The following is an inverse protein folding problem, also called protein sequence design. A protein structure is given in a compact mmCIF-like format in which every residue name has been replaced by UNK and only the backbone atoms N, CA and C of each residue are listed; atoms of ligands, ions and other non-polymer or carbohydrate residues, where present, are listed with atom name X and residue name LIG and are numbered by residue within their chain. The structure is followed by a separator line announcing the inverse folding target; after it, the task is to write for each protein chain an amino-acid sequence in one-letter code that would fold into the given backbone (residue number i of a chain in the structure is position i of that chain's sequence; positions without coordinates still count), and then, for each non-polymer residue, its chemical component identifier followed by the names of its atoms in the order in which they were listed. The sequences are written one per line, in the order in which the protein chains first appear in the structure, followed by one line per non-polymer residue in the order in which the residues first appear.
data_IF_157775757666
#
_entry.id   IF_157775757666
#
_cell.length_a   1.000
_cell.length_b   1.000
_cell.length_c   1.000
_cell.angle_alpha   90.00
_cell.angle_beta   90.00
_cell.angle_gamma   90.00
#
_symmetry.space_group_name_H-M   'P 1'
#
loop_
_entity.id
_entity.type
_entity.pdbx_description
1 polymer ?
#
# COMPACT_ATOMS: atom_id res chain seq x y z
N UNK A 1 -25.96 29.98 2.17
CA UNK A 1 -25.43 28.95 1.74
C UNK A 1 -24.22 27.76 1.83
N UNK A 2 -24.30 27.08 2.77
CA UNK A 2 -23.40 26.80 2.91
C UNK A 2 -22.37 25.06 1.98
N UNK A 3 -21.88 25.68 1.35
CA UNK A 3 -21.26 24.17 0.50
C UNK A 3 -20.83 23.46 1.10
N UNK A 4 -21.52 22.37 0.53
CA UNK A 4 -20.59 21.13 0.65
C UNK A 4 -19.55 20.86 0.96
N UNK A 5 -18.95 20.34 1.34
CA UNK A 5 -17.28 19.55 1.67
C UNK A 5 -17.57 18.80 0.21
N UNK A 6 -16.67 18.97 -0.86
CA UNK A 6 -17.22 17.92 -1.81
C UNK A 6 -15.92 17.03 -1.16
N UNK A 7 -16.05 15.83 -1.18
CA UNK A 7 -15.19 14.78 -0.96
C UNK A 7 -14.65 14.68 -2.53
N UNK A 8 -12.63 14.94 -2.64
CA UNK A 8 -12.06 15.06 -3.54
C UNK A 8 -12.59 13.86 -4.57
N UNK A 9 -12.33 13.91 -6.09
CA UNK A 9 -12.60 13.09 -6.88
C UNK A 9 -11.06 11.86 -6.31
N UNK A 10 -11.91 10.85 -6.45
CA UNK A 10 -11.10 9.28 -6.24
C UNK A 10 -10.62 8.99 -8.20
N UNK A 11 -8.94 9.45 -8.17
CA UNK A 11 -8.38 8.77 -9.07
C UNK A 11 -8.87 7.60 -9.65
N UNK A 12 -8.78 6.92 -10.89
CA UNK A 12 -8.59 5.74 -11.49
C UNK A 12 -8.07 5.00 -11.31
N UNK A 13 -7.81 3.56 -11.32
CA UNK A 13 -6.97 2.59 -10.61
C UNK A 13 -6.57 2.55 -12.09
N UNK A 14 -4.77 2.55 -11.77
CA UNK A 14 -3.76 2.19 -13.18
C UNK A 14 -4.48 0.86 -13.79
N UNK A 15 -4.29 0.63 -14.91
CA UNK A 15 -4.84 -0.07 -15.92
C UNK A 15 -4.05 -1.75 -15.52
N UNK A 16 -2.84 -1.76 -15.09
CA UNK A 16 -2.47 -2.87 -14.31
C UNK A 16 -2.56 -3.63 -13.19
N UNK A 17 -3.59 -3.01 -12.43
CA UNK A 17 -4.26 -2.93 -11.47
C UNK A 17 -5.46 -3.70 -11.13
N UNK A 18 -5.37 -5.47 -11.15
CA UNK A 18 -6.55 -6.38 -11.67
C UNK A 18 -6.78 -6.82 -10.24
N UNK A 19 -8.26 -7.22 -10.34
CA UNK A 19 -8.55 -8.27 -9.56
C UNK A 19 -8.73 -8.28 -8.06
N UNK A 20 -7.35 -8.60 -6.79
CA UNK A 20 -7.23 -8.56 -6.20
C UNK A 20 -6.62 -7.16 -5.76
N UNK A 21 -5.76 -6.50 -6.57
CA UNK A 21 -5.06 -4.96 -6.62
C UNK A 21 -6.12 -4.18 -6.94
N UNK A 22 -6.85 -4.32 -7.52
CA UNK A 22 -7.71 -3.04 -7.86
C UNK A 22 -8.96 -3.14 -7.03
N UNK A 23 -9.29 -4.21 -5.98
CA UNK A 23 -9.81 -4.54 -4.95
C UNK A 23 -9.84 -3.72 -4.06
N UNK A 24 -8.16 -3.79 -3.51
CA UNK A 24 -7.39 -3.19 -2.63
C UNK A 24 -7.29 -1.66 -2.92
N UNK A 25 -7.16 -1.35 -4.34
CA UNK A 25 -7.02 0.27 -4.81
C UNK A 25 -8.40 0.59 -4.43
N UNK A 26 -9.88 0.01 -4.58
CA UNK A 26 -11.18 0.78 -4.23
C UNK A 26 -11.07 0.80 -2.53
N UNK A 27 -10.53 0.23 -2.05
CA UNK A 27 -10.18 0.41 -0.48
C UNK A 27 -9.40 1.29 -0.41
N UNK A 28 -8.80 1.54 -0.29
CA UNK A 28 -7.61 2.64 -0.34
C UNK A 28 -7.51 3.87 -0.75
N UNK A 29 -7.96 3.89 -2.35
CA UNK A 29 -7.64 5.20 -2.64
C UNK A 29 -9.06 6.06 -2.26
N UNK A 30 -10.20 6.19 -2.01
CA UNK A 30 -11.00 7.16 -0.90
C UNK A 30 -10.57 7.60 0.08
N UNK A 31 -10.22 6.80 0.77
CA UNK A 31 -9.39 7.19 2.25
C UNK A 31 -8.08 7.97 1.74
N UNK A 32 -7.30 7.90 0.82
CA UNK A 32 -6.10 8.83 0.51
C UNK A 32 -6.75 10.14 -0.22
N UNK A 33 -7.79 10.32 -0.75
CA UNK A 33 -8.16 11.04 -1.56
C UNK A 33 -9.12 12.09 -0.39
N UNK A 34 -9.63 11.65 0.18
CA UNK A 34 -9.88 12.40 1.54
C UNK A 34 -8.85 13.03 2.53
N UNK A 35 -7.86 12.27 2.61
CA UNK A 35 -6.67 13.10 3.25
C UNK A 35 -6.34 13.53 2.51
N UNK A 36 -6.44 13.93 1.62
CA UNK A 36 -5.53 15.26 0.47
C UNK A 36 -4.44 14.78 -0.16
N UNK A 37 -3.78 13.45 -0.02
CA UNK A 37 -3.16 12.94 -0.67
C UNK A 37 -2.61 12.54 -1.50
N UNK A 38 -3.90 11.83 -2.49
CA UNK A 38 -4.08 11.14 -3.68
C UNK A 38 -3.96 12.53 -4.83
N UNK A 39 -2.93 12.66 -4.97
CA UNK A 39 -3.06 13.66 -6.32
C UNK A 39 -2.30 13.00 -7.46
N UNK A 40 -2.24 13.59 -8.90
CA UNK A 40 -2.28 13.04 -9.82
C UNK A 40 -0.89 12.05 -9.58
N UNK A 41 0.29 12.22 -9.13
CA UNK A 41 1.29 11.92 -8.75
C UNK A 41 1.40 11.26 -8.10
N UNK A 42 0.64 11.23 -6.80
CA UNK A 42 0.62 10.06 -5.73
C UNK A 42 -0.04 8.71 -5.92
N UNK A 43 -1.14 8.77 -7.44
CA UNK A 43 -1.51 7.45 -7.85
C UNK A 43 -0.75 6.72 -8.08
N UNK A 44 0.32 6.93 -8.61
CA UNK A 44 1.69 5.86 -8.74
C UNK A 44 2.33 5.04 -7.33
N UNK A 45 2.41 6.01 -6.77
CA UNK A 45 3.00 5.62 -5.55
C UNK A 45 2.33 4.57 -4.66
N UNK A 46 0.72 5.07 -4.59
CA UNK A 46 -0.17 3.99 -4.08
C UNK A 46 -0.63 2.72 -4.91
N UNK A 47 0.02 2.84 -6.28
CA UNK A 47 -0.04 1.77 -6.86
C UNK A 47 1.32 0.52 -6.32
N UNK A 48 2.20 1.26 -6.86
CA UNK A 48 3.48 0.90 -6.09
C UNK A 48 3.22 -0.14 -4.52
N UNK A 49 2.42 0.47 -3.61
CA UNK A 49 2.07 0.49 -2.28
C UNK A 49 1.30 -0.82 -2.26
N UNK A 50 0.13 -1.31 -3.02
CA UNK A 50 -0.53 -2.16 -3.37
C UNK A 50 0.46 -3.25 -3.62
N UNK A 51 1.06 -3.16 -5.39
CA UNK A 51 1.77 -4.46 -5.62
C UNK A 51 2.81 -5.18 -4.57
N UNK A 52 3.66 -3.70 -3.97
CA UNK A 52 4.79 -4.48 -2.75
C UNK A 52 4.02 -5.16 -1.66
N UNK A 53 2.97 -4.76 -1.30
CA UNK A 53 2.08 -5.30 -0.11
C UNK A 53 1.13 -6.92 -0.69
N UNK A 54 0.70 -6.95 -1.79
CA UNK A 54 0.63 -8.25 -2.30
C UNK A 54 1.65 -9.01 -2.63
N UNK A 55 2.82 -8.63 -3.20
CA UNK A 55 3.92 -9.48 -3.02
C UNK A 55 4.65 -9.71 -2.12
N UNK A 56 4.29 -9.44 -1.15
CA UNK A 56 5.08 -9.86 0.34
C UNK A 56 4.05 -10.96 0.95
N UNK A 57 2.65 -10.89 0.36
CA UNK A 57 1.78 -12.13 1.05
C UNK A 57 1.96 -13.21 0.26
N UNK A 58 2.39 -12.84 -1.26
CA UNK A 58 2.90 -13.95 -2.07
C UNK A 58 4.34 -14.52 -1.79
N UNK A 59 5.48 -13.57 -0.95
CA UNK A 59 6.39 -14.40 -0.46
C UNK A 59 5.79 -15.16 0.68
N UNK A 60 5.07 -14.66 1.65
CA UNK A 60 4.58 -15.38 2.89
C UNK A 60 4.00 -16.74 2.18
N UNK A 61 3.50 -16.90 1.53
CA UNK A 61 2.94 -18.07 1.32
C UNK A 61 4.11 -19.43 0.61
N UNK A 62 5.43 -18.38 0.21
CA UNK A 62 6.11 -19.19 -0.73
C UNK A 62 7.04 -19.59 0.83
N UNK A 63 7.33 -18.76 1.74
CA UNK A 63 8.23 -19.45 2.58
C UNK A 63 7.16 -20.26 3.50
N UNK A 64 6.01 -20.21 3.70
CA UNK A 64 5.40 -21.40 4.48
C UNK A 64 5.52 -22.34 3.68
N UNK A 65 5.82 -22.87 2.39
CA UNK A 65 5.53 -23.87 1.73
C UNK A 65 7.17 -24.53 1.85
N UNK A 66 8.31 -23.44 1.55
CA UNK A 66 9.96 -23.67 2.14
C UNK A 66 9.77 -24.49 3.34
N UNK A 67 9.40 -24.05 4.58
CA UNK A 67 9.53 -24.32 5.96
C UNK A 67 8.50 -26.18 6.00
N UNK A 68 7.70 -25.82 5.39
CA UNK A 68 6.99 -27.38 5.48
C UNK A 68 7.53 -28.36 4.85
N UNK A 69 8.45 -27.81 3.53
CA UNK A 69 9.03 -28.79 3.08
C UNK A 69 10.39 -29.20 3.38
N UNK A 70 10.62 -28.52 4.80
CA UNK A 70 12.09 -28.78 5.31
C UNK A 70 12.73 -27.55 4.48
N UNK A 71 13.22 -27.21 3.26
CA UNK A 71 14.00 -26.93 2.47
C UNK A 71 14.27 -25.43 3.01
N UNK A 72 15.67 -25.29 3.63
CA UNK A 72 15.78 -24.16 4.37
C UNK A 72 16.82 -23.20 3.32
N UNK A 73 17.26 -23.54 2.52
CA UNK A 73 17.70 -22.08 1.50
C UNK A 73 17.00 -21.91 0.95
N UNK A 74 15.81 -22.49 0.46
CA UNK A 74 14.11 -21.72 -0.05
C UNK A 74 13.78 -20.90 0.85
N UNK A 75 13.49 -21.45 2.39
CA UNK A 75 13.07 -20.69 3.30
C UNK A 75 13.53 -19.38 3.75
N UNK A 76 15.14 -19.19 3.63
CA UNK A 76 16.04 -18.23 3.57
C UNK A 76 16.10 -17.20 2.67
N UNK A 77 15.90 -17.94 1.36
CA UNK A 77 15.86 -16.72 0.16
C UNK A 77 14.39 -15.54 0.13
N UNK A 78 12.99 -16.68 0.70
CA UNK A 78 11.94 -15.91 0.66
C UNK A 78 11.75 -15.42 2.28
N UNK A 79 12.58 -15.13 3.12
CA UNK A 79 12.62 -14.57 4.15
C UNK A 79 13.77 -13.13 3.69
N UNK A 80 14.86 -13.22 2.68
CA UNK A 80 15.40 -12.05 2.39
C UNK A 80 14.39 -11.66 1.11
N UNK A 81 13.49 -12.23 0.51
CA UNK A 81 12.31 -11.22 -0.17
C UNK A 81 11.83 -10.49 0.58
N UNK A 82 10.85 -11.27 1.20
CA UNK A 82 9.88 -10.25 2.29
C UNK A 82 10.42 -9.52 3.42
N UNK A 83 11.82 -9.25 3.65
CA UNK A 83 12.24 -8.13 4.56
C UNK A 83 12.74 -6.66 3.16
N UNK A 84 13.24 -6.99 1.99
CA UNK A 84 13.19 -6.22 0.90
C UNK A 84 11.86 -5.46 0.82
N UNK A 85 10.97 -6.17 0.55
CA UNK A 85 9.82 -5.73 0.24
C UNK A 85 8.96 -4.71 1.43
N UNK A 86 9.16 -5.54 2.57
CA UNK A 86 8.71 -5.08 3.84
C UNK A 86 9.58 -3.31 4.03
N UNK A 87 10.80 -3.45 3.37
CA UNK A 87 11.21 -2.32 3.53
C UNK A 87 10.96 -1.24 2.32
N UNK A 88 10.47 -1.88 1.09
CA UNK A 88 9.36 -1.01 0.30
C UNK A 88 8.17 -0.47 0.66
N UNK A 89 7.09 -1.51 1.56
CA UNK A 89 5.90 -0.90 2.30
C UNK A 89 6.71 0.03 3.15
N UNK A 90 7.33 0.13 3.98
CA UNK A 90 7.75 1.08 4.76
C UNK A 90 7.97 2.74 4.54
N UNK A 91 8.54 2.71 3.05
CA UNK A 91 9.03 3.88 2.48
C UNK A 91 8.35 4.22 1.87
N UNK A 92 7.07 3.21 1.21
CA UNK A 92 6.04 3.80 0.40
C UNK A 92 4.70 4.46 1.27
N UNK A 93 4.74 3.22 2.34
CA UNK A 93 3.77 4.27 3.21
C UNK A 93 4.04 5.27 4.40
N UNK A 94 5.21 5.53 3.94
CA UNK A 94 5.94 6.94 4.90
C UNK A 94 5.55 8.00 4.39
N UNK A 95 5.55 8.01 2.68
CA UNK A 95 5.16 8.59 1.72
C UNK A 95 3.46 9.04 1.52
N UNK A 96 3.18 8.17 1.58
CA UNK A 96 1.32 8.19 1.74
C UNK A 96 0.96 8.60 2.50
N UNK A 97 2.05 9.05 3.81
CA UNK A 97 1.52 9.48 5.28
C UNK A 97 1.09 8.58 6.09
N UNK A 98 0.96 7.21 6.02
CA UNK A 98 0.19 5.50 6.83
C UNK A 98 0.77 5.93 8.25
N UNK A 99 2.13 6.39 8.37
CA UNK A 99 3.00 6.77 9.79
C UNK A 99 1.98 7.68 10.48
N UNK A 100 1.75 7.42 11.86
CA UNK A 100 1.20 8.99 12.76
C UNK A 100 2.08 10.00 12.58
N UNK A 101 3.55 9.56 12.76
CA UNK A 101 3.99 10.56 12.71
C UNK A 101 4.30 11.51 11.58
N UNK A 102 4.26 10.95 10.35
CA UNK A 102 4.01 11.23 9.44
C UNK A 102 3.02 12.19 9.25
N UNK A 103 1.87 11.50 9.32
CA UNK A 103 0.86 12.57 9.33
C UNK A 103 0.51 13.73 10.02
N UNK A 104 1.39 13.54 11.15
CA UNK A 104 1.64 14.52 11.90
C UNK A 104 2.56 16.00 11.61
N UNK A 105 3.36 15.24 11.29
CA UNK A 105 4.52 16.52 10.53
C UNK A 105 4.15 17.32 9.08
N UNK A 106 3.21 16.47 7.94
CA UNK A 106 2.18 17.34 7.28
C UNK A 106 1.07 17.94 7.59
N UNK A 107 0.81 17.43 8.49
CA UNK A 107 -0.40 18.58 9.24
C UNK A 107 -1.54 18.15 9.03
N UNK A 108 -1.46 16.44 8.65
CA UNK A 108 -2.95 15.14 7.99
C UNK A 108 -3.55 14.60 9.83
N UNK A 109 -4.97 14.93 9.26
CA UNK A 109 -5.24 14.13 10.55
C UNK A 109 -5.94 13.13 10.03
N UNK A 110 -6.25 11.46 10.28
CA UNK A 110 -7.30 10.71 10.01
C UNK A 110 -8.97 11.56 9.86
N UNK A 111 -9.69 11.08 9.40
CA UNK A 111 -11.11 11.66 9.17
C UNK A 111 -11.44 10.50 10.81
N UNK A 112 -12.04 11.27 11.43
CA UNK A 112 -12.57 10.49 13.02
C UNK A 112 -14.30 10.02 12.48
#
# INVERSE_FOLDING_TARGET
MAKAIKTPPVPEAPSYLAGALRERWDELAPIFARMGTLSYLETSILAKYIVAENNYLQASNQLQRAMSSADGEDAAKWIGVQDKLLKQILTLGETLGLTAEKRKAMGWTLPG
#
